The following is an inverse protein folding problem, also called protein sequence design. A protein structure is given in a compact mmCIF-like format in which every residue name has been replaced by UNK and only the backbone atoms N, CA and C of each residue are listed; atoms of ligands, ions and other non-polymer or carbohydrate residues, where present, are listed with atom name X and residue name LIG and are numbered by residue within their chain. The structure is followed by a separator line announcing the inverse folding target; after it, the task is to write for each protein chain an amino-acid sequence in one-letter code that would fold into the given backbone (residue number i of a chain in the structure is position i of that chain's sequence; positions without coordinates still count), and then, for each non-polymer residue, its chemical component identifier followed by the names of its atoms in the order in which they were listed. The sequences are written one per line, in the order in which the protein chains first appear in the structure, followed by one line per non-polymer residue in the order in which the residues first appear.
data_IF_524728947882
#
_entry.id   IF_524728947882
#
_cell.length_a   1.000
_cell.length_b   1.000
_cell.length_c   1.000
_cell.angle_alpha   90.00
_cell.angle_beta   90.00
_cell.angle_gamma   90.00
#
_symmetry.space_group_name_H-M   'P 1'
#
loop_
_entity.id
_entity.type
_entity.pdbx_description
1 polymer ?
#
# COMPACT_ATOMS: atom_id res chain seq x y z
N UNK A 1 -19.90 1.71 -57.64
CA UNK A 1 -17.90 1.86 -57.09
C UNK A 1 -18.16 1.57 -55.93
N UNK A 2 -17.60 0.41 -55.30
CA UNK A 2 -16.71 -0.99 -55.31
C UNK A 2 -15.84 -0.07 -54.11
N UNK A 3 -16.09 -1.03 -53.19
CA UNK A 3 -15.06 -1.19 -51.79
C UNK A 3 -13.86 -1.39 -51.67
N UNK A 4 -12.82 -1.20 -50.95
CA UNK A 4 -11.73 -2.06 -50.58
C UNK A 4 -11.15 -0.85 -50.19
N UNK A 5 -10.51 -1.00 -48.48
CA UNK A 5 -9.73 -1.91 -47.60
C UNK A 5 -8.34 -2.18 -47.77
N UNK A 6 -7.33 -1.71 -46.26
CA UNK A 6 -6.77 -2.38 -45.64
C UNK A 6 -5.17 -1.36 -45.98
N UNK A 7 -4.76 -0.88 -44.56
CA UNK A 7 -3.14 -0.99 -44.49
C UNK A 7 -2.49 0.35 -43.55
N UNK A 8 -2.33 0.01 -41.86
CA UNK A 8 -1.59 -1.01 -41.24
C UNK A 8 -0.35 -0.33 -40.71
N UNK A 9 0.01 0.11 -39.60
CA UNK A 9 1.55 0.31 -38.86
C UNK A 9 1.26 1.97 -38.43
N UNK A 10 1.89 2.35 -37.80
CA UNK A 10 3.27 2.48 -37.05
C UNK A 10 3.40 2.73 -35.72
N UNK A 11 4.03 1.90 -34.91
CA UNK A 11 5.15 1.85 -34.00
C UNK A 11 4.61 2.66 -32.32
N UNK A 12 4.50 2.01 -31.29
CA UNK A 12 4.74 1.27 -30.68
C UNK A 12 6.24 2.07 -30.05
N UNK A 13 6.06 2.45 -28.60
CA UNK A 13 6.91 2.45 -27.72
C UNK A 13 7.78 3.90 -27.59
N UNK A 14 7.67 4.53 -26.89
CA UNK A 14 8.75 5.54 -26.07
C UNK A 14 8.79 5.60 -24.93
N UNK A 15 9.06 4.62 -24.15
CA UNK A 15 9.63 4.17 -22.69
C UNK A 15 10.44 5.74 -21.95
N UNK A 16 10.59 5.29 -20.87
CA UNK A 16 11.37 6.26 -19.84
C UNK A 16 10.66 7.96 -19.23
N UNK A 17 10.36 7.58 -18.27
CA UNK A 17 9.73 7.99 -16.99
C UNK A 17 9.35 7.26 -16.05
N UNK A 18 10.41 5.72 -15.61
CA UNK A 18 9.98 4.96 -14.58
C UNK A 18 11.63 5.68 -13.38
N UNK A 19 10.91 7.21 -13.33
CA UNK A 19 11.39 7.35 -11.42
C UNK A 19 10.16 6.83 -10.44
N UNK A 20 10.50 5.26 -10.68
CA UNK A 20 9.72 5.07 -9.29
C UNK A 20 10.59 5.59 -8.22
N UNK A 21 10.31 6.64 -7.74
CA UNK A 21 11.08 6.57 -6.30
C UNK A 21 10.96 5.42 -5.48
N UNK A 22 11.45 5.13 -5.50
CA UNK A 22 10.97 3.94 -4.41
C UNK A 22 10.52 4.84 -2.76
N UNK A 23 9.66 5.21 -2.48
CA UNK A 23 9.24 6.07 -1.66
C UNK A 23 9.07 4.96 -0.42
N UNK A 24 9.97 4.59 0.06
CA UNK A 24 10.17 3.70 1.34
C UNK A 24 9.42 5.03 2.40
N UNK A 25 8.21 4.84 2.71
CA UNK A 25 7.64 5.57 3.74
C UNK A 25 9.05 5.42 5.15
N UNK A 26 9.88 6.24 5.11
CA UNK A 26 10.67 6.56 6.07
C UNK A 26 10.51 6.97 7.78
N UNK A 27 10.20 5.86 8.59
CA UNK A 27 10.00 5.90 9.57
C UNK A 27 10.25 7.80 10.20
N UNK A 28 11.26 7.76 9.77
CA UNK A 28 12.07 9.35 10.37
C UNK A 28 10.99 10.51 9.65
N UNK A 29 10.88 10.66 8.61
CA UNK A 29 9.62 11.62 8.19
C UNK A 29 8.18 11.95 9.32
N UNK A 30 7.68 10.74 9.88
CA UNK A 30 6.97 10.84 10.94
C UNK A 30 7.09 10.61 12.20
N UNK A 31 8.19 10.56 12.71
CA UNK A 31 8.44 10.08 13.57
C UNK A 31 8.34 11.81 15.01
N UNK A 32 8.80 12.40 14.83
CA UNK A 32 8.53 14.11 15.38
C UNK A 32 7.58 14.61 15.41
N UNK A 33 6.35 14.12 14.55
CA UNK A 33 4.68 14.52 14.15
C UNK A 33 3.94 14.59 15.15
N UNK A 34 2.75 15.48 15.77
CA UNK A 34 1.65 14.67 16.42
C UNK A 34 0.91 13.69 15.65
N UNK A 35 0.40 12.76 16.47
CA UNK A 35 -0.38 11.85 15.89
C UNK A 35 -1.74 12.18 14.52
N UNK A 36 -1.98 13.62 14.99
CA UNK A 36 -3.05 14.09 14.03
C UNK A 36 -2.75 14.42 12.69
N UNK A 37 -1.35 14.86 12.68
CA UNK A 37 -0.82 15.62 11.35
C UNK A 37 -0.16 14.41 10.83
N UNK A 38 0.31 13.32 11.47
CA UNK A 38 0.93 12.23 10.83
C UNK A 38 -0.15 11.38 10.31
N UNK A 39 -1.16 11.09 10.85
CA UNK A 39 -2.74 10.54 10.31
C UNK A 39 -3.22 11.42 9.17
N UNK A 40 -3.12 12.47 9.04
CA UNK A 40 -3.56 13.72 7.73
C UNK A 40 -2.87 13.40 6.77
N UNK A 41 -1.16 13.38 6.86
CA UNK A 41 -0.08 13.20 6.20
C UNK A 41 -0.35 12.17 5.35
N UNK A 42 -0.26 10.72 6.18
CA UNK A 42 -0.50 9.29 5.99
C UNK A 42 -1.32 9.08 4.84
N UNK A 43 -2.46 9.84 5.38
CA UNK A 43 -3.80 9.23 4.26
C UNK A 43 -3.93 10.11 3.28
N UNK A 44 -3.21 10.97 3.24
CA UNK A 44 -2.77 11.42 1.69
C UNK A 44 -1.77 10.81 0.65
N UNK A 45 -0.61 9.97 1.40
CA UNK A 45 0.18 9.19 1.23
C UNK A 45 -0.40 7.79 0.58
N UNK A 46 -1.31 7.33 1.76
CA UNK A 46 -2.00 6.30 0.94
C UNK A 46 -2.96 5.85 -0.24
N UNK A 47 -3.54 7.72 -0.66
CA UNK A 47 -4.07 7.65 -1.87
C UNK A 47 -2.75 7.61 -3.35
N UNK A 48 -2.06 8.32 -2.84
CA UNK A 48 -0.68 8.47 -4.27
C UNK A 48 -0.22 6.77 -4.03
N UNK A 49 -0.40 6.22 -3.13
CA UNK A 49 0.71 4.86 -3.50
C UNK A 49 0.28 4.18 -4.19
N UNK A 50 -1.69 4.11 -3.72
CA UNK A 50 -2.85 3.21 -4.69
C UNK A 50 -2.89 3.11 -5.85
N UNK A 51 -2.39 5.19 -6.46
CA UNK A 51 -2.72 5.67 -7.44
C UNK A 51 -1.45 4.98 -8.29
N UNK A 52 -0.22 4.67 -7.78
CA UNK A 52 1.04 4.36 -8.72
C UNK A 52 0.92 3.02 -8.17
N UNK A 53 0.39 2.49 -7.72
CA UNK A 53 0.35 0.61 -7.92
C UNK A 53 0.79 0.26 -6.37
N UNK A 54 0.75 0.76 -5.50
CA UNK A 54 1.87 0.63 -4.40
C UNK A 54 1.15 -0.03 -3.54
N UNK A 55 0.75 -1.45 -3.40
CA UNK A 55 -0.62 -1.86 -2.65
C UNK A 55 0.01 -2.63 -1.09
N UNK A 56 0.23 -1.63 -0.31
CA UNK A 56 0.89 -2.05 1.41
C UNK A 56 0.01 -1.81 2.31
N UNK A 57 0.31 -2.71 3.70
CA UNK A 57 -0.07 -2.15 4.93
C UNK A 57 1.12 -1.84 6.14
N UNK A 58 0.44 -0.53 6.28
CA UNK A 58 1.85 -0.53 7.36
C UNK A 58 2.05 -1.02 8.93
N UNK A 59 2.99 -1.63 9.35
CA UNK A 59 2.92 -2.06 10.42
C UNK A 59 3.82 -1.94 11.30
N UNK A 60 4.17 -2.12 12.87
CA UNK A 60 5.13 -1.10 14.05
C UNK A 60 5.18 -2.57 14.69
N UNK A 61 6.05 -2.66 15.25
CA UNK A 61 6.77 -3.21 16.71
C UNK A 61 7.54 -4.15 16.16
N UNK A 62 7.99 -4.64 17.55
CA UNK A 62 9.12 -6.18 17.80
C UNK A 62 8.64 -6.74 17.00
N UNK A 63 9.15 -7.52 15.96
CA UNK A 63 8.48 -8.81 15.23
C UNK A 63 9.14 -9.79 15.75
N UNK A 64 8.46 -10.88 16.60
CA UNK A 64 8.75 -12.11 16.58
C UNK A 64 8.13 -13.16 16.60
N UNK A 65 6.60 -12.82 15.76
CA UNK A 65 5.51 -14.21 15.84
C UNK A 65 5.14 -14.59 14.52
N UNK A 66 5.19 -16.36 14.59
CA UNK A 66 4.55 -16.53 13.49
C UNK A 66 3.39 -16.25 12.21
N UNK A 67 2.18 -15.87 13.05
CA UNK A 67 1.04 -14.91 12.97
C UNK A 67 1.43 -13.62 12.18
N UNK A 68 2.39 -13.23 11.86
CA UNK A 68 2.68 -12.28 10.91
C UNK A 68 3.51 -12.66 10.00
N UNK A 69 3.91 -13.57 9.51
CA UNK A 69 4.52 -14.47 8.52
C UNK A 69 2.89 -15.24 8.23
N UNK A 70 1.86 -15.39 8.33
CA UNK A 70 0.73 -15.90 8.13
C UNK A 70 -0.23 -15.02 7.38
N UNK A 71 -0.38 -13.52 8.41
CA UNK A 71 -0.71 -12.69 7.92
C UNK A 71 -0.23 -12.09 6.56
N UNK A 72 1.00 -11.69 6.76
CA UNK A 72 1.87 -10.77 4.87
C UNK A 72 1.65 -12.42 4.31
N UNK A 73 2.01 -13.79 4.12
CA UNK A 73 1.45 -14.23 3.45
C UNK A 73 -0.19 -14.28 3.05
N UNK A 74 -1.39 -14.06 3.62
CA UNK A 74 -2.24 -14.16 3.37
C UNK A 74 -2.09 -12.79 2.57
N UNK A 75 -2.15 -11.68 2.93
CA UNK A 75 -1.88 -10.41 2.49
C UNK A 75 -1.34 -10.49 0.59
N UNK A 76 -0.06 -10.84 0.72
CA UNK A 76 0.96 -11.18 -0.68
C UNK A 76 0.04 -12.03 -1.76
N UNK A 77 -0.91 -12.91 -1.14
CA UNK A 77 -1.79 -13.52 -1.88
C UNK A 77 -2.46 -12.83 -2.95
N UNK A 78 -2.86 -11.79 -2.66
CA UNK A 78 -3.58 -11.13 -3.11
C UNK A 78 -2.51 -9.61 -3.46
N UNK A 79 -1.35 -10.01 -3.75
CA UNK A 79 -0.26 -8.71 -3.99
C UNK A 79 -0.58 -7.57 -3.51
N UNK A 80 -0.68 -7.66 -1.62
CA UNK A 80 -0.19 -6.39 -0.66
C UNK A 80 0.85 -6.73 0.12
N UNK A 81 1.73 -5.88 0.36
CA UNK A 81 3.03 -6.04 1.39
C UNK A 81 2.91 -5.43 2.56
N UNK A 82 3.25 -6.35 3.56
CA UNK A 82 3.18 -5.79 4.70
C UNK A 82 5.05 -5.01 5.30
N UNK A 83 4.30 -3.76 5.46
CA UNK A 83 5.79 -2.74 5.47
C UNK A 83 5.67 -2.32 7.09
N UNK A 84 6.93 -2.52 7.15
CA UNK A 84 7.63 -2.84 8.92
C UNK A 84 7.74 -0.89 8.31
N UNK A 85 7.19 -0.22 9.48
CA UNK A 85 7.74 1.54 9.78
C UNK A 85 8.53 1.82 11.16
N UNK A 86 7.82 0.88 12.18
CA UNK A 86 8.86 0.49 13.62
C UNK A 86 9.13 -0.34 13.97
N UNK A 87 10.06 -0.84 14.87
CA UNK A 87 10.32 -1.56 15.89
C UNK A 87 9.92 -1.31 17.40
N UNK A 88 10.93 -1.30 17.93
CA UNK A 88 10.84 -1.43 19.32
C UNK A 88 10.68 0.22 19.78
N UNK A 89 10.73 1.35 18.78
CA UNK A 89 10.50 2.81 19.36
C UNK A 89 9.28 2.95 18.40
N UNK A 90 8.22 3.14 18.92
CA UNK A 90 6.85 3.63 18.64
C UNK A 90 6.38 5.22 18.67
N UNK A 91 6.70 5.90 18.31
CA UNK A 91 6.00 7.54 18.78
C UNK A 91 4.75 7.71 17.98
N UNK A 92 4.11 8.74 18.89
CA UNK A 92 2.44 9.22 18.50
C UNK A 92 2.33 9.04 16.88
N UNK A 93 3.77 9.81 16.34
CA UNK A 93 3.51 10.14 14.66
C UNK A 93 3.60 8.56 14.20
N UNK A 94 4.31 7.86 14.66
CA UNK A 94 3.81 5.96 14.05
C UNK A 94 3.09 5.78 14.03
N UNK A 95 2.88 5.81 15.46
CA UNK A 95 0.55 5.35 15.11
C UNK A 95 0.01 6.11 14.27
N UNK A 96 0.00 7.51 13.80
CA UNK A 96 -0.82 8.36 13.44
C UNK A 96 -0.69 8.19 12.23
N UNK A 97 0.62 7.84 11.40
CA UNK A 97 0.78 7.12 10.52
C UNK A 97 0.27 5.88 9.65
N UNK A 98 0.79 4.58 10.97
CA UNK A 98 -0.34 3.66 10.74
C UNK A 98 -1.13 3.77 10.47
N UNK A 99 -2.29 4.42 11.50
CA UNK A 99 -3.29 4.46 11.63
C UNK A 99 -3.77 5.20 10.25
N UNK A 100 -3.60 6.23 9.64
CA UNK A 100 -3.98 7.33 8.76
C UNK A 100 -3.95 6.66 7.23
N UNK A 101 -2.75 5.83 7.15
CA UNK A 101 -2.41 5.05 6.08
C UNK A 101 -3.63 3.87 6.01
N UNK A 102 -3.33 3.00 6.74
CA UNK A 102 -3.76 1.53 6.84
C UNK A 102 -5.63 2.15 6.55
N UNK A 103 -5.89 3.10 7.23
CA UNK A 103 -7.59 3.31 7.12
C UNK A 103 -8.08 3.32 5.78
N UNK A 104 -7.15 4.34 4.89
CA UNK A 104 -7.41 5.09 3.60
C UNK A 104 -7.06 3.56 2.32
N UNK A 105 -5.56 3.22 3.14
CA UNK A 105 -5.39 1.75 1.77
C UNK A 105 -6.03 0.40 2.30
N UNK A 106 -7.03 0.52 3.23
CA UNK A 106 -7.42 -0.78 3.47
C UNK A 106 -9.12 -0.66 2.69
N UNK A 107 -9.67 0.36 3.03
CA UNK A 107 -10.81 0.96 2.03
C UNK A 107 -10.78 0.66 0.42
N UNK A 108 -9.71 1.08 0.21
CA UNK A 108 -9.09 1.41 -1.23
C UNK A 108 -8.98 -0.31 -1.81
N UNK A 109 -8.30 -1.16 -1.28
CA UNK A 109 -8.08 -2.31 -1.30
C UNK A 109 -9.17 -3.30 -1.48
N UNK A 110 -9.99 -2.88 -0.16
CA UNK A 110 -11.39 -3.47 -0.31
C UNK A 110 -12.21 -3.42 -1.88
N UNK A 111 -12.26 -2.46 -2.63
CA UNK A 111 -12.67 -1.84 -3.49
C UNK A 111 -12.33 -2.44 -4.58
N UNK A 112 -10.66 -2.32 -4.63
CA UNK A 112 -9.81 -2.99 -6.10
C UNK A 112 -10.51 -4.42 -6.13
N UNK A 113 -10.35 -5.08 -5.00
CA UNK A 113 -10.43 -6.87 -5.01
C UNK A 113 -11.89 -7.32 -4.95
N UNK A 114 -12.55 -6.27 -4.55
CA UNK A 114 -14.28 -7.18 -4.02
C UNK A 114 -14.31 -7.66 -2.97
N UNK A 115 -13.43 -8.03 -2.36
CA UNK A 115 -13.59 -8.28 -1.03
C UNK A 115 -12.96 -7.86 0.00
N UNK A 116 -13.33 -8.29 1.35
CA UNK A 116 -12.60 -7.71 2.63
C UNK A 116 -11.49 -8.51 2.83
N UNK A 117 -10.80 -8.80 2.24
CA UNK A 117 -8.94 -9.87 2.67
C UNK A 117 -8.54 -9.26 4.10
N UNK A 118 -8.62 -8.34 4.84
CA UNK A 118 -8.72 -7.93 5.95
C UNK A 118 -9.50 -8.71 7.16
N UNK A 119 -10.76 -8.71 7.13
CA UNK A 119 -12.01 -9.39 7.93
C UNK A 119 -11.97 -10.83 7.15
N UNK A 120 -11.40 -11.14 6.41
CA UNK A 120 -10.95 -12.46 5.89
C UNK A 120 -10.38 -13.86 6.63
N UNK A 121 -9.10 -12.56 6.73
CA UNK A 121 -7.89 -13.52 7.73
C UNK A 121 -8.71 -13.25 9.36
N UNK A 122 -9.06 -11.79 9.82
CA UNK A 122 -9.54 -12.25 11.17
C UNK A 122 -10.55 -13.08 11.03
N UNK A 123 -11.67 -13.50 10.68
CA UNK A 123 -12.28 -14.43 10.99
C UNK A 123 -11.78 -15.79 11.27
N UNK A 124 -10.77 -15.93 10.01
CA UNK A 124 -10.25 -17.33 10.31
C UNK A 124 -9.11 -18.11 11.41
N UNK A 125 -8.80 -16.86 11.99
CA UNK A 125 -7.51 -16.47 13.14
C UNK A 125 -7.74 -16.37 14.09
N UNK A 126 -9.47 -16.54 14.50
CA UNK A 126 -9.73 -15.91 15.84
C UNK A 126 -10.18 -17.35 16.36
#
# INVERSE_FOLDING_TARGET
MKTKSLLLCVLLASACGAETPDSHVSYKSFFGLSKSEAETKAAALAKSDFESGIYRILVFGLRPAPEHDTYAKHLKSYGIECHAIAGCIVSDGILGTAKGYNEVMKLLLVKKIGKDVFAEYEQRNK
#
